data_IF_543010488061
#
_entry.id   IF_543010488061
#
_cell.length_a   1.000
_cell.length_b   1.000
_cell.length_c   1.000
_cell.angle_alpha   90.00
_cell.angle_beta   90.00
_cell.angle_gamma   90.00
#
_symmetry.space_group_name_H-M   'P 1'
#
loop_
_entity.id
_entity.type
_entity.pdbx_description
1 polymer ?
#
# COMPACT_ATOMS: atom_id res chain seq x y z
N UNK A 1 -0.36 -16.43 -16.15
CA UNK A 1 -0.79 -14.88 -16.81
C UNK A 1 -0.49 -14.10 -15.97
N UNK A 2 0.45 -13.09 -16.17
CA UNK A 2 1.09 -11.80 -15.59
C UNK A 2 0.74 -11.02 -16.44
N UNK A 3 0.40 -9.51 -15.52
CA UNK A 3 0.00 -8.37 -15.37
C UNK A 3 1.52 -7.52 -15.78
N UNK A 4 1.38 -7.09 -17.04
CA UNK A 4 2.86 -6.50 -17.40
C UNK A 4 2.30 -4.71 -17.76
N UNK A 5 2.75 -4.07 -17.45
CA UNK A 5 3.09 -2.22 -17.59
C UNK A 5 1.76 -2.12 -17.25
N UNK A 6 1.83 -1.68 -16.05
CA UNK A 6 0.38 -0.64 -15.28
C UNK A 6 0.90 0.42 -15.35
N UNK A 7 0.43 1.77 -15.68
CA UNK A 7 0.12 2.83 -15.53
C UNK A 7 1.09 3.60 -14.33
N UNK A 8 1.84 3.92 -14.23
CA UNK A 8 2.79 4.17 -12.74
C UNK A 8 1.80 4.77 -11.63
N UNK A 9 1.21 6.13 -12.14
CA UNK A 9 0.42 6.69 -11.43
C UNK A 9 -0.74 6.18 -10.60
N UNK A 10 -1.12 5.13 -11.23
CA UNK A 10 -2.45 3.93 -10.74
C UNK A 10 -1.53 3.32 -9.60
N UNK A 11 -0.26 2.87 -10.15
CA UNK A 11 0.06 1.68 -8.97
C UNK A 11 0.43 2.87 -7.84
N UNK A 12 1.21 4.32 -8.22
CA UNK A 12 1.40 5.12 -7.48
C UNK A 12 -0.11 4.77 -6.15
N UNK A 13 -1.03 5.48 -6.80
CA UNK A 13 -2.46 5.55 -5.92
C UNK A 13 -2.56 4.83 -5.10
N UNK A 14 -2.92 3.69 -5.86
CA UNK A 14 -3.00 2.14 -4.92
C UNK A 14 -2.49 2.39 -3.64
N UNK A 15 -0.93 2.27 -4.15
CA UNK A 15 0.18 1.77 -2.98
C UNK A 15 -0.39 2.89 -1.79
N UNK A 16 -0.42 4.28 -2.11
CA UNK A 16 -0.38 5.24 -0.99
C UNK A 16 -1.91 5.38 -0.34
N UNK A 17 -2.44 4.99 -0.71
CA UNK A 17 -4.20 4.73 -0.62
C UNK A 17 -5.26 3.88 -0.56
N UNK A 18 -5.02 3.03 -1.66
CA UNK A 18 -6.29 1.85 -1.66
C UNK A 18 -5.74 1.12 -0.88
N UNK A 19 -4.39 0.43 -0.75
CA UNK A 19 -3.42 -0.27 -0.39
C UNK A 19 -3.27 -0.15 1.43
N UNK A 20 -2.99 0.80 2.61
CA UNK A 20 -3.30 0.99 3.53
C UNK A 20 -4.59 1.49 3.98
N UNK A 21 -5.37 1.39 3.21
CA UNK A 21 -6.86 1.85 3.42
C UNK A 21 -7.70 0.23 3.95
N UNK A 22 -7.08 -1.06 2.64
CA UNK A 22 -7.15 -2.11 2.84
C UNK A 22 -6.69 -3.12 3.55
N UNK A 23 -5.51 -2.39 4.10
CA UNK A 23 -4.79 -3.02 6.07
C UNK A 23 -5.87 -2.92 6.86
N UNK A 24 -5.99 -0.93 6.99
CA UNK A 24 -6.84 -0.62 7.62
C UNK A 24 -8.51 -1.44 7.96
N UNK A 25 -9.00 -1.78 6.68
CA UNK A 25 -10.21 -2.40 7.03
C UNK A 25 -9.98 -3.98 8.01
N UNK A 26 -9.15 -4.65 7.45
CA UNK A 26 -8.09 -6.08 8.14
C UNK A 26 -8.12 -5.57 9.77
N UNK A 27 -8.22 -4.18 10.16
CA UNK A 27 -8.19 -4.27 11.81
C UNK A 27 -9.37 -3.59 12.06
N UNK A 28 -10.51 -3.48 11.09
CA UNK A 28 -11.87 -2.47 11.30
C UNK A 28 -11.68 -0.94 11.71
N UNK A 29 -10.58 -0.88 11.44
CA UNK A 29 -10.34 1.25 11.53
C UNK A 29 -10.50 2.04 10.72
N UNK A 30 -11.92 2.04 9.82
CA UNK A 30 -12.30 2.96 9.28
C UNK A 30 -12.23 4.54 9.26
N UNK A 31 -12.10 4.79 10.82
CA UNK A 31 -12.12 6.20 11.76
C UNK A 31 -10.23 6.73 10.61
N UNK A 32 -9.49 5.49 11.01
CA UNK A 32 -8.12 5.73 10.06
C UNK A 32 -8.30 5.47 8.41
N UNK A 33 -9.03 4.60 8.24
CA UNK A 33 -8.79 4.69 7.03
C UNK A 33 -9.69 5.93 6.02
N UNK A 34 -10.48 6.46 6.57
CA UNK A 34 -11.50 7.63 5.96
C UNK A 34 -10.67 8.63 5.32
N UNK A 35 -10.06 9.20 6.41
CA UNK A 35 -8.77 10.30 6.00
C UNK A 35 -7.41 10.40 4.46
N UNK A 36 -7.71 8.99 4.41
CA UNK A 36 -6.85 8.70 3.36
C UNK A 36 -7.72 8.81 2.03
N UNK A 37 -8.93 7.82 2.33
CA UNK A 37 -9.34 7.29 1.11
C UNK A 37 -10.20 8.70 0.29
N UNK A 38 -10.56 9.26 1.23
CA UNK A 38 -11.53 10.62 0.81
C UNK A 38 -10.05 11.87 0.13
N UNK A 39 -9.14 11.57 0.45
CA UNK A 39 -8.18 12.20 -0.53
C UNK A 39 -8.29 12.14 -2.11
N UNK A 40 -8.23 12.99 -2.81
CA UNK A 40 -8.13 13.04 -4.46
C UNK A 40 -6.92 11.52 -5.00
N UNK A 41 -7.68 11.39 -5.59
CA UNK A 41 -6.80 10.17 -6.40
C UNK A 41 -5.57 10.94 -6.86
N UNK A 42 -4.61 9.96 -6.99
CA UNK A 42 -3.04 10.38 -7.67
C UNK A 42 -3.27 10.33 -9.26
N UNK A 43 -2.98 11.48 -9.84
CA UNK A 43 -2.96 11.26 -11.07
C UNK A 43 -1.57 11.69 -11.66
N UNK A 44 -1.55 11.42 -13.37
CA UNK A 44 0.35 11.74 -14.00
C UNK A 44 0.46 13.05 -13.49
N UNK A 45 -0.32 14.08 -13.20
CA UNK A 45 -0.12 15.54 -13.48
C UNK A 45 0.38 15.46 -12.12
N UNK A 46 -0.35 15.13 -11.17
CA UNK A 46 -0.41 15.44 -9.36
C UNK A 46 1.43 14.47 -9.09
N UNK A 47 2.05 13.13 -9.88
CA UNK A 47 3.22 12.32 -9.61
C UNK A 47 3.98 13.21 -10.28
N UNK A 48 4.22 13.93 -11.10
CA UNK A 48 4.52 14.70 -11.90
C UNK A 48 5.02 16.29 -11.29
N UNK A 49 4.18 16.47 -10.61
CA UNK A 49 3.54 17.83 -9.90
C UNK A 49 4.55 17.69 -8.05
N UNK A 50 4.88 16.37 -7.70
CA UNK A 50 5.40 16.08 -6.31
C UNK A 50 4.74 16.53 -5.32
N UNK A 51 3.24 17.49 -5.56
CA UNK A 51 2.18 17.36 -4.20
C UNK A 51 1.50 16.60 -4.21
N UNK A 52 0.83 15.49 -5.44
CA UNK A 52 -0.07 14.61 -4.91
C UNK A 52 0.09 13.54 -3.85
N UNK A 53 1.77 13.15 -3.56
CA UNK A 53 2.08 12.55 -3.00
C UNK A 53 2.15 13.02 -0.80
N UNK A 54 2.73 14.37 -1.35
CA UNK A 54 3.17 14.94 -0.19
C UNK A 54 1.55 14.86 1.25
N UNK A 55 0.67 15.05 0.34
CA UNK A 55 -0.85 15.11 1.23
C UNK A 55 -0.92 13.77 1.90
N UNK A 56 -0.32 12.71 1.42
CA UNK A 56 -1.02 11.01 1.86
C UNK A 56 -0.38 10.82 3.39
N UNK A 57 1.40 11.79 3.46
CA UNK A 57 2.16 11.83 4.01
C UNK A 57 1.55 11.64 5.82
N UNK A 58 0.57 12.65 6.65
CA UNK A 58 0.25 13.54 7.77
C UNK A 58 -0.59 12.23 7.90
N UNK A 59 -1.66 11.76 7.40
CA UNK A 59 -2.75 10.61 7.53
C UNK A 59 -2.24 9.26 7.76
N UNK A 60 -1.38 8.93 6.50
CA UNK A 60 -0.32 7.58 6.59
C UNK A 60 0.45 7.36 8.25
N UNK A 61 0.75 8.31 8.26
CA UNK A 61 2.15 8.49 9.63
C UNK A 61 0.66 8.58 11.30
N UNK A 62 0.03 9.41 10.65
CA UNK A 62 -0.90 9.06 11.89
C UNK A 62 -1.50 7.71 11.92
N UNK A 63 -2.03 7.55 11.03
CA UNK A 63 -2.84 5.96 11.24
C UNK A 63 -1.58 4.70 11.79
N UNK A 64 -0.54 4.73 11.28
CA UNK A 64 0.78 4.02 11.49
C UNK A 64 0.56 4.04 12.71
N UNK A 65 1.34 5.41 13.41
CA UNK A 65 1.35 5.55 15.01
C UNK A 65 0.01 5.40 15.81
N UNK A 66 -0.96 5.77 15.46
CA UNK A 66 -1.81 5.02 16.21
C UNK A 66 -2.18 3.79 16.31
N UNK A 67 -2.12 2.88 15.34
CA UNK A 67 -2.31 1.76 15.28
C UNK A 67 -0.95 0.59 16.25
N UNK A 68 0.38 1.89 16.31
CA UNK A 68 1.52 1.14 17.09
C UNK A 68 1.44 0.86 18.40
N UNK A 69 0.50 2.13 18.79
CA UNK A 69 0.13 2.34 20.18
C UNK A 69 -0.32 1.00 21.25
N UNK A 70 -1.14 0.08 20.53
CA UNK A 70 -1.49 -1.38 21.26
C UNK A 70 -0.60 -2.70 21.04
N UNK A 71 0.39 -2.51 20.60
CA UNK A 71 1.45 -3.84 19.99
C UNK A 71 2.38 -4.43 21.20
N UNK A 72 1.55 -4.73 22.24
CA UNK A 72 2.78 -5.17 22.60
C UNK A 72 3.97 -5.79 22.20
N UNK A 73 4.73 -6.86 23.13
CA UNK A 73 6.52 -7.48 23.15
C UNK A 73 5.94 -8.34 21.82
N UNK A 74 6.00 -8.49 20.45
CA UNK A 74 5.95 -9.21 19.82
C UNK A 74 7.10 -9.87 19.31
N UNK A 75 6.93 -11.45 19.58
CA UNK A 75 8.56 -12.81 19.58
C UNK A 75 8.79 -12.73 18.31
N UNK A 76 8.83 -12.19 17.01
CA UNK A 76 9.36 -12.37 15.84
C UNK A 76 10.00 -11.30 15.68
N UNK A 77 11.26 -11.46 15.18
CA UNK A 77 11.53 -11.03 14.82
C UNK A 77 12.18 -10.19 13.11
N UNK A 78 12.06 -8.81 12.97
CA UNK A 78 12.13 -8.06 11.81
C UNK A 78 11.42 -9.13 10.58
N UNK A 79 12.59 -9.64 9.95
CA UNK A 79 12.50 -10.38 9.08
C UNK A 79 11.84 -11.51 8.84
N UNK A 80 11.19 -12.04 9.96
CA UNK A 80 10.65 -13.06 10.04
C UNK A 80 9.20 -12.54 9.63
N UNK A 81 8.64 -11.48 9.92
CA UNK A 81 7.55 -11.13 9.95
C UNK A 81 7.44 -10.60 8.37
N UNK A 82 8.65 -10.10 8.39
CA UNK A 82 8.53 -9.51 6.93
C UNK A 82 8.48 -10.61 5.95
N UNK A 83 8.73 -11.90 5.97
CA UNK A 83 9.02 -12.82 5.27
C UNK A 83 7.99 -13.72 5.29
N UNK A 84 7.04 -13.62 6.61
CA UNK A 84 5.32 -14.18 6.62
C UNK A 84 4.32 -13.26 5.32
N UNK A 85 4.54 -11.93 5.90
CA UNK A 85 3.92 -10.94 5.13
C UNK A 85 4.32 -11.17 3.21
N UNK A 86 5.51 -11.18 2.65
CA UNK A 86 5.94 -11.15 1.75
C UNK A 86 5.17 -12.97 1.14
N UNK A 87 5.01 -14.26 1.93
CA UNK A 87 4.69 -15.24 1.56
C UNK A 87 2.88 -15.00 1.61
N UNK A 88 2.30 -14.39 2.43
CA UNK A 88 0.94 -14.27 2.30
C UNK A 88 -0.16 -13.12 1.97
N UNK A 89 0.70 -12.19 1.54
CA UNK A 89 0.20 -11.06 0.69
C UNK A 89 0.74 -10.80 -1.15
N UNK A 90 1.85 -11.42 -0.95
CA UNK A 90 2.53 -10.93 -2.32
C UNK A 90 3.65 -10.58 -2.16
N UNK A 91 4.42 -11.18 -3.33
CA UNK A 91 5.77 -9.79 -3.35
C UNK A 91 5.57 -8.82 -4.19
N UNK A 92 4.72 -8.59 -5.12
CA UNK A 92 4.96 -7.49 -5.74
C UNK A 92 4.53 -6.44 -5.24
N UNK A 93 3.28 -6.56 -4.29
CA UNK A 93 2.80 -5.65 -3.22
C UNK A 93 4.01 -4.90 -2.52
N UNK A 94 4.89 -5.64 -2.11
CA UNK A 94 6.07 -5.00 -1.12
C UNK A 94 7.07 -4.36 -2.40
N UNK A 95 7.08 -4.99 -3.99
CA UNK A 95 8.42 -4.27 -4.45
C UNK A 95 7.51 -2.89 -5.07
N UNK A 96 6.58 -3.21 -5.21
CA UNK A 96 5.58 -1.47 -6.16
C UNK A 96 6.27 -0.23 -5.26
N UNK A 97 5.84 -1.06 -3.09
CA UNK A 97 5.96 0.27 -2.45
C UNK A 97 7.48 0.12 -2.07
N UNK A 98 8.28 -0.42 -2.28
CA UNK A 98 9.78 -0.25 -1.87
C UNK A 98 10.42 1.17 -3.05
N UNK A 99 9.98 0.41 -4.69
CA UNK A 99 10.11 1.40 -5.80
C UNK A 99 9.73 2.75 -5.53
N UNK A 100 8.24 2.68 -5.02
CA UNK A 100 7.68 4.40 -4.75
C UNK A 100 8.45 5.08 -3.59
N UNK A 101 8.62 4.54 -1.94
CA UNK A 101 9.75 5.41 -1.31
C UNK A 101 11.07 5.04 -2.25
N UNK A 102 12.00 4.45 -2.79
CA UNK A 102 13.17 5.11 -3.04
C UNK A 102 13.19 6.27 -4.55
N UNK A 103 11.36 5.84 -5.35
CA UNK A 103 11.86 7.40 -5.66
C UNK A 103 11.71 8.48 -5.32
N UNK A 104 10.80 8.74 -3.89
CA UNK A 104 10.55 9.42 -3.65
C UNK A 104 11.73 10.03 -2.41
N UNK A 105 12.36 8.81 -2.17
CA UNK A 105 13.90 9.64 -1.27
C UNK A 105 14.98 10.50 -1.94
N UNK A 106 14.53 9.63 -3.53
CA UNK A 106 15.99 10.46 -4.92
C UNK A 106 14.93 11.92 -4.97
N UNK A 107 13.74 11.79 -4.78
CA UNK A 107 12.77 13.60 -4.95
C UNK A 107 12.69 14.78 -4.24
N UNK A 108 12.78 14.48 -3.14
CA UNK A 108 13.00 15.12 -1.97
C UNK A 108 12.22 14.73 -0.37
N UNK A 109 12.80 13.92 -0.42
CA UNK A 109 12.78 13.93 0.83
C UNK A 109 11.09 12.99 1.99
N UNK A 110 9.98 12.70 1.20
CA UNK A 110 8.93 12.53 1.77
C UNK A 110 8.49 10.97 1.67
N UNK A 111 8.09 10.20 2.67
CA UNK A 111 8.29 8.93 2.90
C UNK A 111 6.17 8.19 3.09
N UNK A 112 5.94 9.18 1.98
CA UNK A 112 4.60 8.12 2.05
C UNK A 112 4.31 6.60 1.72
N UNK A 113 5.43 6.16 1.08
CA UNK A 113 5.68 4.76 0.78
C UNK A 113 5.51 4.08 1.99
N UNK A 114 6.76 4.69 2.58
CA UNK A 114 7.37 3.96 3.87
C UNK A 114 6.41 4.09 5.03
N UNK A 115 5.48 5.17 5.05
CA UNK A 115 4.63 5.25 6.34
C UNK A 115 3.32 4.05 5.62
N UNK A 116 3.02 3.94 4.45
CA UNK A 116 1.97 3.03 3.72
C UNK A 116 2.36 1.90 3.89
N UNK A 117 3.76 1.01 3.50
CA UNK A 117 4.04 -0.11 4.12
C UNK A 117 3.57 -0.12 6.06
N UNK A 118 4.17 0.67 6.66
CA UNK A 118 4.20 0.87 7.95
C UNK A 118 2.34 0.66 8.39
N UNK A 119 1.59 1.02 8.21
CA UNK A 119 0.34 0.59 8.42
C UNK A 119 0.11 -0.94 7.89
N UNK A 120 0.24 -1.18 6.86
CA UNK A 120 0.13 -2.76 6.43
C UNK A 120 0.92 -3.72 7.52
N UNK A 121 1.97 -3.74 8.28
CA UNK A 121 2.86 -4.33 8.56
C UNK A 121 1.95 -3.68 10.22
N UNK A 122 1.96 -2.87 10.76
CA UNK A 122 1.21 -2.42 11.85
C UNK A 122 -0.39 -3.40 12.24
N UNK A 123 -0.71 -3.49 10.85
CA UNK A 123 -2.39 -3.73 10.67
C UNK A 123 -1.83 -5.82 10.84
N UNK A 124 -1.17 -6.06 10.57
CA UNK A 124 -0.93 -7.06 9.98
C UNK A 124 -0.49 -7.96 11.16
N UNK A 125 0.43 -7.34 12.19
CA UNK A 125 0.57 -7.55 13.36
C UNK A 125 -0.78 -7.98 14.19
N UNK A 126 -1.69 -7.13 14.22
CA UNK A 126 -2.97 -6.89 14.75
C UNK A 126 -3.99 -7.98 14.49
N UNK A 127 -3.54 -8.22 13.56
CA UNK A 127 -5.00 -9.12 12.87
C UNK A 127 -4.39 -9.33 11.33
N UNK A 128 -3.05 -10.88 11.14
CA UNK A 128 -2.67 -11.22 10.11
C UNK A 128 -3.50 -11.87 8.49
N UNK A 129 -4.48 -12.64 9.39
CA UNK A 129 -5.00 -13.32 8.35
C UNK A 129 -6.25 -12.39 7.38
N UNK A 130 -7.23 -11.44 8.56
CA UNK A 130 -8.00 -10.55 8.22
C UNK A 130 -7.33 -9.28 6.98
N UNK A 131 -6.17 -9.23 7.50
CA UNK A 131 -5.28 -8.34 6.82
C UNK A 131 -4.54 -8.23 5.54
N UNK A 132 -4.13 -9.79 5.67
CA UNK A 132 -4.00 -10.26 4.36
C UNK A 132 -4.87 -10.53 3.13
N UNK A 133 -6.25 -10.74 3.31
CA UNK A 133 -7.45 -11.47 2.72
C UNK A 133 -7.40 -9.74 2.22
N UNK A 134 -7.84 -9.04 2.82
CA UNK A 134 -8.58 -7.44 2.22
C UNK A 134 -7.38 -6.81 1.55
N UNK A 135 -5.97 -6.88 1.82
CA UNK A 135 -5.31 -6.46 0.61
C UNK A 135 -5.13 -7.34 -0.36
N UNK A 136 -4.75 -8.60 -0.02
CA UNK A 136 -5.31 -9.66 -1.59
C UNK A 136 -6.71 -9.14 -2.34
N UNK A 137 -7.67 -8.62 -2.05
CA UNK A 137 -8.79 -8.59 -2.39
C UNK A 137 -8.81 -7.24 -3.12
N UNK A 138 -8.30 -6.25 -2.58
CA UNK A 138 -7.44 -4.72 -2.94
C UNK A 138 -6.59 -4.61 -4.27
N UNK A 139 -5.67 -5.90 -3.94
CA UNK A 139 -4.88 -5.79 -5.40
C UNK A 139 -5.43 -6.63 -6.10
N UNK A 140 -6.08 -7.83 -6.17
CA UNK A 140 -7.22 -7.90 -7.07
C UNK A 140 -8.18 -7.32 -7.73
N UNK A 141 -8.84 -6.14 -7.07
CA UNK A 141 -9.42 -5.43 -7.54
C UNK A 141 -8.73 -4.10 -8.82
N UNK A 142 -7.92 -4.07 -8.06
CA UNK A 142 -6.78 -3.20 -8.67
C UNK A 142 -6.18 -3.13 -9.98
N UNK A 143 -6.08 -4.99 -10.16
CA UNK A 143 -5.41 -5.25 -11.32
C UNK A 143 -6.62 -5.79 -12.23
N UNK A 144 -7.74 -5.98 -11.35
CA UNK A 144 -8.72 -5.81 -12.63
C UNK A 144 -9.21 -4.87 -13.32
N UNK A 145 -9.31 -3.70 -12.54
CA UNK A 145 -9.69 -2.20 -12.94
C UNK A 145 -8.46 -1.69 -14.11
N UNK A 146 -7.20 -2.00 -13.75
CA UNK A 146 -6.29 -1.92 -14.54
C UNK A 146 -6.56 -2.57 -15.68
N UNK A 147 -6.60 -3.55 -16.21
CA UNK A 147 -6.76 -4.19 -17.42
C UNK A 147 -8.36 -4.00 -17.61
N UNK A 148 -9.70 -3.69 -17.18
CA UNK A 148 -10.57 -3.69 -18.05
C UNK A 148 -10.28 -1.86 -18.20
N UNK A 149 -9.98 -1.12 -17.94
CA UNK A 149 -9.68 0.23 -18.23
C UNK A 149 -8.71 0.55 -18.94
N UNK A 150 -8.07 -1.00 -19.83
CA UNK A 150 -6.72 -0.49 -20.43
C UNK A 150 -5.55 -0.03 -20.17
N UNK A 151 -5.44 -0.04 -19.09
CA UNK A 151 -4.16 0.37 -18.07
C UNK A 151 -2.81 -0.01 -17.78
N UNK A 152 -3.61 -1.74 -18.07
CA UNK A 152 -2.56 -2.76 -18.12
C UNK A 152 -2.41 -3.65 -19.13
N UNK A 153 -1.35 -4.36 -19.26
CA UNK A 153 -1.42 -5.35 -20.30
C UNK A 153 -1.68 -6.62 -19.80
N UNK A 154 -2.01 -8.22 -19.97
CA UNK A 154 -1.96 -9.03 -19.69
C UNK A 154 -1.09 -10.44 -20.70
N UNK A 155 -0.17 -10.42 -20.19
CA UNK A 155 0.78 -11.47 -20.78
C UNK A 155 0.27 -12.95 -19.93
N UNK A 156 0.50 -13.65 -21.00
CA UNK A 156 -0.22 -15.25 -21.26
C UNK A 156 1.39 -15.82 -20.73
N UNK A 157 2.18 -15.97 -19.82
CA UNK A 157 3.35 -16.76 -19.37
C UNK A 157 3.14 -18.05 -20.27
N UNK A 158 4.32 -18.44 -21.10
CA UNK A 158 4.26 -19.29 -21.77
C UNK A 158 5.19 -20.76 -21.15
#
# INVERSE_FOLDING_TARGET
MQIVDIAAEHVVDWVVRELPVAALRGVTREDLASPIICQPPITARTVNSRTGLRRYQPPLRRAALTLSDPIGDHWASSWELEAFMYAEIGSEIWDFAHDIETAMRRNGGHHAGFWALRVVRTAYLLNPGATAAHVRLSHQAFVDRAVLDGLGRLELCS
#
